data_IF_507486113792
#
_entry.id   IF_507486113792
#
_cell.length_a   1.000
_cell.length_b   1.000
_cell.length_c   1.000
_cell.angle_alpha   90.00
_cell.angle_beta   90.00
_cell.angle_gamma   90.00
#
_symmetry.space_group_name_H-M   'P 1'
#
loop_
_entity.id
_entity.type
_entity.pdbx_description
1 polymer ?
#
# COMPACT_ATOMS: atom_id res chain seq x y z
N UNK A 1 -23.51 44.69 -22.21
CA UNK A 1 -23.66 43.72 -20.88
C UNK A 1 -22.14 42.89 -20.50
N UNK A 2 -21.45 43.38 -19.87
CA UNK A 2 -20.87 43.41 -19.13
C UNK A 2 -20.58 41.90 -18.39
N UNK A 3 -19.56 41.30 -18.41
CA UNK A 3 -18.87 40.73 -17.35
C UNK A 3 -19.62 39.93 -16.22
N UNK A 4 -20.46 38.53 -16.36
CA UNK A 4 -21.13 38.16 -15.81
C UNK A 4 -21.26 36.60 -15.77
N UNK A 5 -20.67 35.84 -16.44
CA UNK A 5 -20.65 34.55 -16.45
C UNK A 5 -19.34 33.79 -16.14
N UNK A 6 -18.45 34.43 -15.83
CA UNK A 6 -17.06 34.07 -15.64
C UNK A 6 -16.89 33.50 -14.01
N UNK A 7 -17.93 33.89 -13.01
CA UNK A 7 -17.65 34.12 -11.70
C UNK A 7 -18.22 32.68 -10.94
N UNK A 8 -19.28 31.82 -11.85
CA UNK A 8 -19.52 30.19 -11.18
C UNK A 8 -18.94 28.99 -11.73
N UNK A 9 -17.74 29.74 -12.20
CA UNK A 9 -16.99 28.25 -12.83
C UNK A 9 -15.74 28.40 -11.94
N UNK A 10 -15.45 29.04 -10.86
CA UNK A 10 -14.17 28.97 -10.30
C UNK A 10 -14.54 28.59 -8.59
N UNK A 11 -15.93 27.96 -8.35
CA UNK A 11 -16.43 27.83 -7.08
C UNK A 11 -16.44 26.08 -7.07
N UNK A 12 -16.57 25.33 -8.13
CA UNK A 12 -16.61 24.28 -8.50
C UNK A 12 -14.93 23.59 -8.31
N UNK A 13 -14.00 24.27 -8.71
CA UNK A 13 -12.69 24.28 -9.07
C UNK A 13 -11.97 23.68 -7.38
N UNK A 14 -12.95 24.25 -6.46
CA UNK A 14 -12.19 24.00 -4.84
C UNK A 14 -12.99 23.17 -4.25
N UNK A 15 -13.43 21.99 -5.35
CA UNK A 15 -13.78 20.79 -5.08
C UNK A 15 -12.58 19.89 -4.03
N UNK A 16 -12.12 20.68 -3.47
CA UNK A 16 -10.66 19.65 -2.62
C UNK A 16 -10.77 18.15 -2.69
N UNK A 17 -9.41 18.60 -3.80
CA UNK A 17 -8.89 16.76 -3.59
C UNK A 17 -8.46 17.15 -2.25
N UNK A 18 -9.79 16.15 -1.72
CA UNK A 18 -9.80 15.55 0.00
C UNK A 18 -8.85 14.49 -0.26
N UNK A 19 -7.12 15.19 0.15
CA UNK A 19 -6.62 13.86 0.76
C UNK A 19 -7.69 12.90 1.77
N UNK A 20 -7.85 11.89 0.97
CA UNK A 20 -8.98 10.93 1.69
C UNK A 20 -7.98 10.82 2.99
N UNK A 21 -8.89 10.74 3.85
CA UNK A 21 -8.00 10.07 5.28
C UNK A 21 -7.04 8.78 5.42
N UNK A 22 -8.34 7.99 4.38
CA UNK A 22 -7.21 7.00 3.94
C UNK A 22 -5.82 6.98 3.03
N UNK A 23 -5.68 7.98 2.43
CA UNK A 23 -4.03 8.04 1.82
C UNK A 23 -3.58 8.61 2.71
N UNK A 24 -3.40 9.66 3.89
CA UNK A 24 -2.20 9.85 5.08
C UNK A 24 -2.09 8.47 5.92
N UNK A 25 -3.44 7.41 5.75
CA UNK A 25 -3.32 6.72 6.31
C UNK A 25 -2.03 4.91 5.71
N UNK A 26 -2.90 4.88 4.46
CA UNK A 26 -2.24 4.56 3.31
C UNK A 26 -0.46 4.47 4.00
N UNK A 27 0.14 5.78 3.45
CA UNK A 27 1.20 6.48 3.33
C UNK A 27 1.76 5.79 4.83
N UNK A 28 1.08 6.32 5.87
CA UNK A 28 1.90 6.21 7.20
C UNK A 28 2.65 4.24 7.27
N UNK A 29 1.16 3.81 7.22
CA UNK A 29 1.48 2.29 7.09
C UNK A 29 2.65 2.03 5.90
N UNK A 30 2.58 2.24 4.98
CA UNK A 30 3.69 2.04 4.10
C UNK A 30 5.22 2.32 4.85
N UNK A 31 5.28 3.38 4.91
CA UNK A 31 6.55 3.93 5.77
C UNK A 31 7.19 3.44 7.11
N UNK A 32 6.06 3.24 7.94
CA UNK A 32 6.19 1.93 9.25
C UNK A 32 6.97 0.83 8.54
N UNK A 33 5.44 -0.05 7.30
CA UNK A 33 6.15 -1.00 7.04
C UNK A 33 7.89 -0.83 6.33
N UNK A 34 8.25 0.07 5.41
CA UNK A 34 9.82 0.21 4.86
C UNK A 34 10.73 0.40 5.91
N UNK A 35 10.59 1.00 7.48
CA UNK A 35 11.59 0.93 8.24
C UNK A 35 11.12 -0.30 8.91
N UNK A 36 10.24 -0.59 9.28
CA UNK A 36 10.46 -2.36 9.90
C UNK A 36 10.93 -3.80 9.50
N UNK A 37 10.31 -3.68 7.83
CA UNK A 37 10.70 -4.75 7.40
C UNK A 37 12.41 -4.59 6.94
N UNK A 38 12.46 -3.76 7.01
CA UNK A 38 14.30 -3.33 6.22
C UNK A 38 15.37 -4.54 6.49
N UNK A 39 15.22 -5.09 7.95
CA UNK A 39 15.97 -5.87 8.21
C UNK A 39 15.74 -7.34 8.07
N UNK A 40 14.61 -7.75 7.16
CA UNK A 40 13.94 -8.58 6.85
C UNK A 40 14.21 -8.67 5.03
N UNK A 41 13.74 -7.50 3.98
CA UNK A 41 13.73 -7.35 3.06
C UNK A 41 14.12 -6.02 2.52
N UNK A 42 15.49 -6.07 2.47
CA UNK A 42 16.17 -5.02 2.52
C UNK A 42 16.18 -4.00 0.95
N UNK A 43 15.28 -4.72 0.11
CA UNK A 43 15.17 -3.54 -1.46
C UNK A 43 13.33 -4.16 -1.55
N UNK A 44 12.63 -3.71 -0.55
CA UNK A 44 11.06 -3.90 -0.84
C UNK A 44 10.38 -2.81 -1.18
N UNK A 45 9.68 -2.10 -2.02
CA UNK A 45 8.58 -0.83 -1.98
C UNK A 45 7.60 -1.65 -1.54
N UNK A 46 6.54 -1.22 -1.06
CA UNK A 46 4.95 -0.96 -0.17
C UNK A 46 4.42 -0.05 -0.87
N UNK A 47 2.92 -0.74 -1.38
CA UNK A 47 1.93 0.08 -1.53
C UNK A 47 0.91 -0.76 -0.97
N UNK A 48 0.11 0.24 0.09
CA UNK A 48 -0.96 -0.07 0.70
C UNK A 48 -1.98 0.96 0.32
N UNK A 49 -3.16 -0.01 0.16
CA UNK A 49 -4.95 0.40 -0.27
C UNK A 49 -6.01 -0.02 0.66
N UNK A 50 -6.43 1.23 1.18
CA UNK A 50 -7.34 0.93 1.99
C UNK A 50 -8.98 1.32 1.51
N UNK A 51 -9.81 0.47 1.07
CA UNK A 51 -11.19 0.60 0.94
C UNK A 51 -11.99 -0.02 1.54
N UNK A 52 -13.05 0.14 2.16
CA UNK A 52 -13.92 -0.13 2.66
C UNK A 52 -13.77 -1.45 3.84
N UNK A 53 -12.52 -0.92 4.42
CA UNK A 53 -12.42 -1.58 5.72
C UNK A 53 -11.58 -2.59 5.47
N UNK A 54 -10.89 -2.93 4.06
CA UNK A 54 -10.53 -4.03 3.29
C UNK A 54 -8.77 -3.15 3.14
N UNK A 55 -8.04 -3.79 3.51
CA UNK A 55 -6.41 -3.50 3.17
C UNK A 55 -5.70 -4.19 1.97
N UNK A 56 -5.48 -3.91 1.29
CA UNK A 56 -4.64 -4.86 0.47
C UNK A 56 -2.95 -3.98 0.58
N UNK A 57 -1.88 -4.87 1.09
CA UNK A 57 -0.62 -4.95 0.74
C UNK A 57 0.21 -5.47 -0.33
N UNK A 58 0.66 -4.70 -1.05
CA UNK A 58 1.86 -5.19 -2.04
C UNK A 58 2.81 -4.80 -1.49
N UNK A 59 3.89 -6.01 -1.77
CA UNK A 59 5.42 -5.75 -1.25
C UNK A 59 5.94 -6.16 -2.81
N UNK A 60 7.08 -5.15 -3.49
CA UNK A 60 7.66 -5.52 -4.41
C UNK A 60 9.15 -5.81 -3.97
N UNK A 61 9.72 -6.82 -4.00
CA UNK A 61 10.92 -7.11 -4.29
C UNK A 61 11.89 -7.09 -5.65
N UNK A 62 12.70 -6.27 -5.29
CA UNK A 62 13.81 -5.62 -6.36
C UNK A 62 14.78 -7.46 -5.94
N UNK A 63 15.74 -7.59 -7.25
CA UNK A 63 16.88 -8.41 -7.04
C UNK A 63 16.65 -9.49 -6.43
N UNK A 64 15.62 -10.45 -6.22
CA UNK A 64 15.62 -11.66 -5.86
C UNK A 64 16.80 -12.30 -6.16
N UNK A 65 17.85 -12.09 -5.59
CA UNK A 65 19.45 -13.20 -5.82
C UNK A 65 19.01 -13.90 -4.64
N UNK A 66 18.14 -15.41 -4.46
CA UNK A 66 17.70 -16.31 -3.37
C UNK A 66 18.67 -16.60 -2.16
N UNK A 67 18.74 -16.86 -1.07
CA UNK A 67 17.93 -17.73 -0.84
C UNK A 67 16.96 -17.62 -0.27
N UNK A 68 16.05 -18.79 -0.35
CA UNK A 68 13.92 -19.37 -0.01
C UNK A 68 13.76 -18.26 0.87
N UNK A 69 13.50 -17.24 0.65
CA UNK A 69 12.63 -16.25 1.74
C UNK A 69 11.36 -17.37 1.86
N UNK A 70 11.15 -17.60 3.45
CA UNK A 70 9.50 -18.11 3.89
C UNK A 70 8.72 -16.82 3.82
N UNK A 71 8.08 -17.05 2.86
CA UNK A 71 7.17 -16.12 2.57
C UNK A 71 6.04 -16.45 3.44
N UNK A 72 5.30 -17.58 3.66
CA UNK A 72 4.49 -17.38 5.05
C UNK A 72 5.38 -16.65 6.28
N UNK A 73 6.46 -16.89 6.60
CA UNK A 73 6.99 -16.05 7.17
C UNK A 73 7.10 -14.27 7.37
N UNK A 74 7.41 -14.02 6.35
CA UNK A 74 7.38 -12.19 6.01
C UNK A 74 5.79 -12.15 6.14
N UNK A 75 4.84 -12.39 5.56
CA UNK A 75 3.48 -12.36 5.74
C UNK A 75 3.17 -12.43 7.60
N UNK A 76 3.41 -13.22 8.18
CA UNK A 76 3.25 -12.62 9.35
C UNK A 76 3.76 -11.74 10.22
N UNK A 77 5.19 -11.49 9.54
CA UNK A 77 6.09 -10.28 10.25
C UNK A 77 4.97 -9.09 9.52
N UNK A 78 5.22 -8.83 8.55
CA UNK A 78 4.20 -7.67 8.13
C UNK A 78 3.16 -7.39 9.02
N UNK A 79 1.99 -8.88 9.13
CA UNK A 79 0.86 -8.40 10.13
C UNK A 79 1.04 -7.57 11.33
N UNK A 80 2.15 -8.30 11.73
CA UNK A 80 2.75 -8.04 13.17
C UNK A 80 3.26 -6.42 13.17
N UNK A 81 3.28 -6.12 12.01
CA UNK A 81 3.96 -4.69 11.94
C UNK A 81 2.88 -3.75 11.09
N UNK A 82 2.00 -3.89 11.09
CA UNK A 82 0.96 -2.88 9.93
C UNK A 82 0.26 -2.38 11.62
N UNK A 83 0.64 -2.62 12.57
CA UNK A 83 -0.24 -2.27 13.95
C UNK A 83 -1.47 -2.34 13.92
N UNK A 84 -1.91 -2.10 15.45
CA UNK A 84 -3.53 -2.37 15.86
C UNK A 84 -4.60 -1.63 15.18
N UNK A 85 -4.17 -1.05 14.54
CA UNK A 85 -5.48 -0.18 13.55
C UNK A 85 -6.63 -0.71 13.41
N UNK A 86 -8.01 -0.59 14.20
CA UNK A 86 -9.04 -1.23 14.64
C UNK A 86 -10.18 -0.91 13.53
N UNK A 87 -9.92 0.07 12.58
CA UNK A 87 -10.55 -0.12 11.28
C UNK A 87 -10.47 -0.84 10.18
N UNK A 88 -9.51 -1.77 10.29
CA UNK A 88 -9.55 -2.65 9.41
C UNK A 88 -9.68 -4.19 9.64
N UNK A 89 -10.72 -4.42 8.95
CA UNK A 89 -11.36 -6.18 9.50
C UNK A 89 -10.46 -7.18 8.67
N UNK A 90 -10.21 -7.04 6.87
CA UNK A 90 -9.44 -7.77 6.35
C UNK A 90 -8.27 -7.53 5.65
N UNK A 91 -7.03 -8.40 5.73
CA UNK A 91 -6.03 -7.69 5.18
C UNK A 91 -6.04 -9.01 3.79
N UNK A 92 -5.17 -8.25 2.73
CA UNK A 92 -4.64 -9.39 1.60
C UNK A 92 -3.23 -8.98 1.41
N UNK A 93 -2.29 -9.35 1.51
CA UNK A 93 -0.98 -9.67 1.11
C UNK A 93 -0.56 -10.13 -0.09
N UNK A 94 0.13 -9.59 -1.07
CA UNK A 94 0.43 -10.14 -2.20
C UNK A 94 2.30 -9.79 -2.18
N UNK A 95 3.12 -10.75 -2.31
CA UNK A 95 4.08 -10.47 -2.55
C UNK A 95 5.02 -10.74 -3.91
N UNK A 96 5.25 -9.48 -4.63
CA UNK A 96 5.57 -9.76 -6.05
C UNK A 96 6.87 -9.96 -6.50
N UNK A 97 7.76 -10.35 -6.94
CA UNK A 97 9.47 -9.68 -7.34
C UNK A 97 9.47 -8.89 -8.92
N UNK A 98 9.90 -8.13 -8.55
CA UNK A 98 10.28 -6.73 -9.63
C UNK A 98 10.93 -7.51 -10.27
N UNK A 99 10.57 -7.41 -11.42
CA UNK A 99 11.58 -8.11 -12.93
C UNK A 99 12.23 -7.00 -13.55
N UNK A 100 13.32 -7.05 -13.78
CA UNK A 100 13.80 -5.47 -14.52
C UNK A 100 13.46 -5.79 -15.78
N UNK A 101 13.50 -6.84 -16.21
CA UNK A 101 12.95 -7.74 -17.47
C UNK A 101 11.63 -8.54 -17.47
N UNK A 102 10.42 -7.90 -18.07
CA UNK A 102 9.13 -8.59 -18.17
C UNK A 102 8.27 -8.53 -17.08
N UNK A 103 6.94 -9.18 -16.87
CA UNK A 103 6.16 -8.91 -16.22
C UNK A 103 6.46 -9.42 -14.77
N UNK A 104 5.97 -8.70 -13.58
CA UNK A 104 5.68 -9.10 -12.55
C UNK A 104 5.63 -10.37 -11.93
N UNK A 105 6.39 -11.01 -11.60
CA UNK A 105 6.04 -12.53 -10.48
C UNK A 105 5.31 -12.70 -9.72
N UNK A 106 4.27 -12.88 -9.48
CA UNK A 106 3.63 -13.10 -7.90
C UNK A 106 4.09 -14.08 -7.20
N UNK A 107 5.06 -14.00 -6.06
CA UNK A 107 5.95 -14.97 -5.81
C UNK A 107 4.63 -15.18 -4.25
N UNK A 108 3.74 -15.00 -3.41
CA UNK A 108 3.19 -15.08 -2.37
C UNK A 108 1.77 -14.03 -2.70
N UNK A 109 1.03 -15.41 -2.44
CA UNK A 109 -0.36 -14.24 -2.05
C UNK A 109 -1.24 -15.31 -1.11
N UNK A 110 -1.63 -14.21 -0.03
CA UNK A 110 -2.48 -14.66 1.13
C UNK A 110 -3.88 -13.82 1.59
N UNK A 111 -4.94 -14.10 2.26
CA UNK A 111 -5.87 -13.26 2.68
C UNK A 111 -6.09 -14.14 4.21
N UNK A 112 -6.12 -12.72 4.76
CA UNK A 112 -6.07 -12.80 6.62
C UNK A 112 -7.28 -12.17 7.24
N UNK A 113 -8.36 -12.22 7.67
CA UNK A 113 -9.05 -12.25 8.06
C UNK A 113 -8.82 -11.85 9.74
N UNK A 114 -9.42 -10.96 10.38
CA UNK A 114 -9.30 -10.84 11.28
C UNK A 114 -10.27 -10.56 12.65
#
# INVERSE_FOLDING_TARGET
MKKLLFLMTLVSALSFAKDSPNDILEDRIEDHLKVRMESVLKKADYDVTIVNNNMNVEVELEGLTVPKLNFDQVAQDILKNLGTDSSVDDIYIVIKHDSAVGEDKILYSQYFKK
#
